data_IF_397454210470
#
_entry.id   IF_397454210470
#
_cell.length_a   1.000
_cell.length_b   1.000
_cell.length_c   1.000
_cell.angle_alpha   90.00
_cell.angle_beta   90.00
_cell.angle_gamma   90.00
#
_symmetry.space_group_name_H-M   'P 1'
#
loop_
_entity.id
_entity.type
_entity.pdbx_description
1 polymer ?
#
# COMPACT_ATOMS: atom_id res chain seq x y z
N UNK A 1 -67.47 21.76 -23.94
CA UNK A 1 -66.61 20.63 -24.34
C UNK A 1 -65.20 21.42 -23.91
N UNK A 2 -64.20 20.77 -23.24
CA UNK A 2 -62.96 20.94 -23.67
C UNK A 2 -62.12 19.95 -24.25
N UNK A 3 -61.32 20.49 -25.15
CA UNK A 3 -60.55 19.17 -25.65
C UNK A 3 -58.95 19.45 -25.50
N UNK A 4 -58.02 18.72 -24.73
CA UNK A 4 -56.76 18.16 -24.08
C UNK A 4 -56.35 18.24 -25.61
N UNK A 5 -55.10 19.08 -25.87
CA UNK A 5 -53.74 18.55 -26.82
C UNK A 5 -52.97 18.60 -25.87
N UNK A 6 -52.15 17.75 -25.11
CA UNK A 6 -50.72 17.32 -25.17
C UNK A 6 -49.57 18.07 -25.80
N UNK A 7 -48.82 18.30 -24.48
CA UNK A 7 -47.30 18.16 -24.73
C UNK A 7 -46.50 18.33 -25.89
N UNK A 8 -45.72 19.35 -26.23
CA UNK A 8 -44.55 18.97 -26.47
C UNK A 8 -43.42 19.97 -26.33
N UNK A 9 -42.37 19.55 -25.16
CA UNK A 9 -41.26 20.65 -24.76
C UNK A 9 -40.26 19.99 -25.93
N UNK A 10 -39.20 21.10 -26.41
CA UNK A 10 -37.98 20.51 -27.62
C UNK A 10 -36.99 20.78 -26.62
N UNK A 11 -36.07 19.32 -26.27
CA UNK A 11 -35.14 18.90 -26.19
C UNK A 11 -33.91 19.59 -26.83
N UNK A 12 -33.44 20.16 -25.76
CA UNK A 12 -31.60 19.61 -26.24
C UNK A 12 -30.72 20.39 -25.33
N UNK A 13 -30.17 19.64 -24.02
CA UNK A 13 -29.21 20.07 -23.60
C UNK A 13 -28.83 18.72 -22.56
N UNK A 14 -27.86 17.35 -23.04
CA UNK A 14 -27.18 16.76 -22.54
C UNK A 14 -26.47 17.31 -21.48
N UNK A 15 -26.65 16.20 -20.33
CA UNK A 15 -26.37 16.13 -19.14
C UNK A 15 -24.71 16.08 -18.77
N UNK A 16 -24.60 16.68 -17.92
CA UNK A 16 -22.81 16.69 -17.43
C UNK A 16 -22.38 14.93 -17.57
N UNK A 17 -21.56 14.87 -17.73
CA UNK A 17 -20.56 13.92 -17.70
C UNK A 17 -20.32 13.28 -16.74
N UNK A 18 -21.08 12.36 -15.70
CA UNK A 18 -20.60 11.87 -14.46
C UNK A 18 -19.62 10.67 -15.07
N UNK A 19 -19.10 11.14 -14.73
CA UNK A 19 -17.61 10.14 -14.76
C UNK A 19 -17.92 8.68 -13.59
N UNK A 20 -18.22 7.78 -14.21
CA UNK A 20 -18.71 6.57 -13.61
C UNK A 20 -16.79 6.25 -13.87
N UNK A 21 -16.32 5.97 -12.16
CA UNK A 21 -15.12 5.76 -11.62
C UNK A 21 -16.10 4.39 -11.49
N UNK A 22 -15.97 3.78 -12.02
CA UNK A 22 -16.42 2.08 -11.88
C UNK A 22 -15.07 1.25 -11.61
N UNK A 23 -14.57 1.45 -10.48
CA UNK A 23 -14.43 -0.12 -10.32
C UNK A 23 -13.34 -0.94 -10.90
N UNK A 24 -11.96 -0.76 -10.48
CA UNK A 24 -11.11 -2.02 -10.77
C UNK A 24 -10.82 -2.69 -9.78
N UNK A 25 -11.97 -4.10 -9.84
CA UNK A 25 -11.55 -5.11 -8.75
C UNK A 25 -10.51 -5.38 -8.46
N UNK A 26 -10.05 -6.38 -7.45
CA UNK A 26 -9.01 -7.85 -7.06
C UNK A 26 -7.68 -7.33 -6.02
N UNK A 27 -7.95 -7.51 -4.96
CA UNK A 27 -8.25 -8.83 -4.31
C UNK A 27 -8.43 -8.30 -2.87
N UNK A 28 -9.63 -8.89 -2.23
CA UNK A 28 -10.12 -8.71 -1.22
C UNK A 28 -9.93 -10.18 -0.54
N UNK A 29 -8.56 -10.41 -0.18
CA UNK A 29 -8.76 -11.56 0.99
C UNK A 29 -8.90 -11.64 2.60
N UNK A 30 -10.08 -11.45 3.03
CA UNK A 30 -10.88 -11.79 4.56
C UNK A 30 -10.42 -13.06 5.13
N UNK A 31 -9.75 -12.87 5.56
CA UNK A 31 -9.26 -13.99 6.11
C UNK A 31 -9.48 -13.83 8.10
N UNK A 32 -10.43 -14.32 8.57
CA UNK A 32 -10.36 -14.02 9.98
C UNK A 32 -9.23 -15.24 10.63
N UNK A 33 -8.67 -14.28 11.44
CA UNK A 33 -7.54 -15.41 12.38
C UNK A 33 -8.47 -15.14 13.94
N UNK A 34 -9.76 -15.38 14.72
CA UNK A 34 -9.29 -15.68 16.15
C UNK A 34 -8.70 -16.54 16.61
N UNK A 35 -7.44 -16.18 17.03
CA UNK A 35 -6.85 -17.56 17.77
C UNK A 35 -6.63 -16.89 19.60
N UNK A 36 -7.16 -17.62 20.56
CA UNK A 36 -7.42 -17.40 21.85
C UNK A 36 -6.27 -18.15 22.10
N UNK A 37 -4.99 -18.00 22.91
CA UNK A 37 -4.29 -19.05 23.83
C UNK A 37 -3.78 -18.35 24.57
N UNK A 38 -4.41 -18.53 25.78
CA UNK A 38 -3.81 -18.43 27.14
C UNK A 38 -3.46 -19.75 27.73
N UNK A 39 -1.81 -18.82 27.97
CA UNK A 39 -1.09 -20.30 28.57
C UNK A 39 -0.12 -19.41 29.53
N UNK A 40 -0.82 -19.88 31.23
CA UNK A 40 0.10 -19.27 32.24
C UNK A 40 1.45 -19.83 32.72
N UNK A 41 2.42 -19.20 32.80
CA UNK A 41 3.93 -20.21 33.25
C UNK A 41 4.75 -19.35 33.81
N UNK A 42 4.89 -19.46 34.91
CA UNK A 42 5.56 -18.49 36.06
C UNK A 42 6.94 -19.90 36.16
N UNK A 43 8.44 -19.48 35.59
CA UNK A 43 8.94 -19.93 36.04
C UNK A 43 10.22 -19.44 36.22
N UNK A 44 10.35 -18.90 37.41
CA UNK A 44 11.56 -18.09 37.69
C UNK A 44 12.98 -18.57 37.11
N UNK A 45 13.83 -18.35 36.48
CA UNK A 45 15.13 -18.57 36.20
C UNK A 45 16.09 -17.43 36.77
N UNK A 46 16.61 -17.46 37.74
CA UNK A 46 17.70 -16.61 37.79
C UNK A 46 18.92 -16.97 37.52
N UNK A 47 19.92 -16.98 36.54
CA UNK A 47 21.38 -16.79 36.41
C UNK A 47 21.67 -16.22 35.54
N UNK A 48 22.60 -15.47 34.95
CA UNK A 48 23.90 -14.92 33.75
C UNK A 48 23.15 -13.80 32.83
N UNK A 49 23.27 -12.65 32.97
CA UNK A 49 22.93 -11.60 32.84
C UNK A 49 23.86 -11.18 31.65
N UNK A 50 25.59 -11.67 31.88
CA UNK A 50 26.25 -10.92 30.59
C UNK A 50 26.35 -11.46 29.85
N UNK A 51 26.29 -13.36 29.56
CA UNK A 51 26.38 -14.07 27.90
C UNK A 51 25.57 -13.96 27.03
N UNK A 52 24.58 -13.68 27.73
CA UNK A 52 23.14 -13.49 27.56
C UNK A 52 22.50 -12.02 26.30
N UNK A 53 23.51 -11.02 27.02
CA UNK A 53 23.40 -9.66 26.69
C UNK A 53 24.17 -9.44 25.20
N UNK A 54 25.05 -10.37 25.11
CA UNK A 54 26.48 -10.13 23.66
C UNK A 54 25.13 -10.99 22.60
N UNK A 55 24.86 -12.08 23.07
CA UNK A 55 24.22 -13.06 22.24
C UNK A 55 22.82 -12.73 21.58
N UNK A 56 22.13 -11.82 22.15
CA UNK A 56 21.26 -11.04 22.25
C UNK A 56 21.13 -9.76 21.37
N UNK A 57 22.36 -8.77 20.96
CA UNK A 57 22.39 -7.92 20.70
C UNK A 57 23.21 -8.37 19.31
N UNK A 58 23.94 -9.28 19.07
CA UNK A 58 24.41 -10.05 17.86
C UNK A 58 23.21 -10.78 16.82
N UNK A 59 22.47 -10.94 17.49
CA UNK A 59 21.24 -11.74 17.15
C UNK A 59 19.88 -10.86 16.60
N UNK A 60 20.02 -9.82 17.35
CA UNK A 60 19.49 -8.32 16.46
C UNK A 60 20.12 -7.54 15.59
N UNK A 61 21.21 -7.95 15.43
CA UNK A 61 21.94 -6.89 14.49
C UNK A 61 22.01 -7.93 12.87
N UNK A 62 21.98 -9.45 13.36
CA UNK A 62 21.81 -10.20 12.01
C UNK A 62 20.80 -9.91 11.45
N UNK A 63 19.68 -10.03 12.21
CA UNK A 63 17.67 -10.05 11.87
C UNK A 63 17.70 -8.36 11.57
N UNK A 64 18.10 -7.47 11.91
CA UNK A 64 18.26 -5.84 11.24
C UNK A 64 19.11 -6.00 9.75
N UNK A 65 19.97 -6.38 9.80
CA UNK A 65 20.91 -6.61 8.15
C UNK A 65 20.01 -7.27 7.36
N UNK A 66 19.56 -8.41 7.75
CA UNK A 66 18.63 -9.30 6.83
C UNK A 66 17.39 -8.32 6.70
N UNK A 67 16.63 -7.98 7.01
CA UNK A 67 15.42 -6.93 7.28
C UNK A 67 15.96 -5.82 6.07
N UNK A 68 17.27 -5.22 6.05
CA UNK A 68 17.64 -3.91 5.15
C UNK A 68 17.99 -4.55 4.18
N UNK A 69 18.71 -5.29 3.53
CA UNK A 69 18.95 -6.36 2.71
C UNK A 69 17.45 -6.71 1.87
N UNK A 70 16.81 -7.03 2.66
CA UNK A 70 15.31 -7.49 1.94
C UNK A 70 14.58 -5.75 1.44
N UNK A 71 14.75 -5.09 2.47
CA UNK A 71 13.91 -3.80 1.77
C UNK A 71 14.71 -2.97 0.74
N UNK A 72 16.16 -3.39 0.32
CA UNK A 72 16.90 -2.88 -0.66
C UNK A 72 16.70 -3.54 -2.02
N UNK A 73 16.23 -5.06 -1.84
CA UNK A 73 15.92 -5.63 -3.05
C UNK A 73 14.56 -5.18 -3.65
N UNK A 74 13.63 -4.90 -2.76
CA UNK A 74 12.31 -5.00 -2.96
C UNK A 74 12.27 -3.13 -3.19
N UNK A 75 12.91 -2.10 -3.00
CA UNK A 75 12.75 -0.70 -3.69
C UNK A 75 13.87 -0.63 -5.41
N UNK A 76 14.74 -1.80 -5.49
CA UNK A 76 15.34 -1.81 -6.48
C UNK A 76 13.67 -2.82 -7.77
N UNK A 77 13.24 -3.34 -6.92
CA UNK A 77 11.93 -4.33 -7.61
C UNK A 77 11.51 -3.18 -8.03
N UNK A 78 10.73 -2.12 -7.04
CA UNK A 78 10.10 -1.08 -7.35
C UNK A 78 10.38 0.13 -8.35
N UNK A 79 12.25 0.34 -8.71
CA UNK A 79 12.43 1.22 -9.19
C UNK A 79 12.81 2.69 -7.96
N UNK A 80 12.81 2.33 -6.98
CA UNK A 80 12.82 3.05 -5.91
C UNK A 80 14.13 3.52 -5.21
N UNK A 81 14.30 4.63 -4.76
CA UNK A 81 15.69 5.05 -4.20
C UNK A 81 15.66 4.14 -2.87
N UNK A 82 16.01 4.21 -1.99
CA UNK A 82 16.23 3.57 -0.78
C UNK A 82 15.53 4.92 0.14
N UNK A 83 16.11 6.16 0.29
CA UNK A 83 15.19 6.95 0.56
C UNK A 83 13.54 6.77 0.70
N UNK A 84 13.22 6.69 -0.64
CA UNK A 84 11.53 6.93 -1.35
C UNK A 84 10.88 5.30 -0.21
N UNK A 85 11.92 4.26 -0.18
CA UNK A 85 11.18 2.95 0.69
C UNK A 85 11.20 3.31 1.42
N UNK A 86 11.88 3.54 2.36
CA UNK A 86 11.71 4.13 3.85
C UNK A 86 10.96 5.22 4.06
N UNK A 87 10.33 5.94 3.01
CA UNK A 87 9.36 7.06 3.04
C UNK A 87 7.99 5.92 2.79
N UNK A 88 8.03 4.88 1.94
CA UNK A 88 6.57 4.14 1.76
C UNK A 88 6.56 3.45 3.40
N UNK A 89 7.88 2.62 3.67
CA UNK A 89 7.45 2.25 4.43
C UNK A 89 7.03 2.85 6.26
N UNK A 90 7.04 4.26 6.12
CA UNK A 90 6.84 5.06 6.92
C UNK A 90 4.99 5.47 6.92
N UNK A 91 4.59 5.27 5.57
CA UNK A 91 3.52 5.71 5.10
C UNK A 91 2.45 4.52 5.94
N UNK A 92 3.38 3.29 5.67
CA UNK A 92 2.71 2.38 5.78
C UNK A 92 2.52 2.02 7.60
N UNK A 93 3.60 2.40 7.79
CA UNK A 93 2.70 2.48 9.38
C UNK A 93 2.44 2.91 10.08
N UNK A 94 1.89 4.09 9.18
CA UNK A 94 0.77 4.87 9.38
C UNK A 94 -0.70 4.19 9.24
N UNK A 95 -1.58 5.06 10.29
CA UNK A 95 -3.27 5.15 9.62
C UNK A 95 -3.45 4.48 8.31
N UNK A 96 -2.80 5.14 7.34
CA UNK A 96 -2.95 4.49 5.71
C UNK A 96 -2.62 3.05 5.41
N UNK A 97 -1.74 2.62 6.00
CA UNK A 97 -1.36 1.17 6.17
C UNK A 97 -2.30 0.32 6.63
N UNK A 98 -2.87 0.86 7.73
CA UNK A 98 -3.75 0.00 8.31
C UNK A 98 -5.47 0.04 7.41
N UNK A 99 -5.37 0.97 6.45
CA UNK A 99 -6.60 1.17 6.15
C UNK A 99 -6.19 0.63 4.65
N UNK A 100 -5.60 0.37 4.44
CA UNK A 100 -4.91 -0.06 2.88
C UNK A 100 -3.43 -0.80 2.97
N UNK A 101 -3.37 -2.34 3.73
CA UNK A 101 -2.33 -3.02 3.86
C UNK A 101 -2.16 -3.73 2.34
N UNK A 102 -0.24 -3.09 2.19
CA UNK A 102 -0.31 -3.58 0.46
C UNK A 102 -0.44 -2.89 -0.08
N UNK A 103 -0.84 -1.79 -0.75
CA UNK A 103 -0.51 -0.99 -1.54
C UNK A 103 0.23 -0.49 -1.96
N UNK A 104 0.16 -0.57 -3.20
CA UNK A 104 1.79 -0.72 -4.22
C UNK A 104 2.50 0.79 -3.67
N UNK A 105 3.56 0.61 -3.83
CA UNK A 105 4.74 1.44 -3.48
C UNK A 105 4.43 3.45 -4.14
N UNK A 106 4.37 2.66 -5.65
CA UNK A 106 4.26 3.81 -6.56
C UNK A 106 3.18 4.51 -6.73
N UNK A 107 1.94 4.26 -6.00
CA UNK A 107 0.45 4.28 -5.80
C UNK A 107 0.29 5.34 -4.91
N UNK A 108 1.00 4.08 -3.26
CA UNK A 108 1.10 5.22 -2.22
C UNK A 108 1.97 6.22 -1.84
N UNK A 109 3.23 6.69 -2.80
CA UNK A 109 4.07 7.66 -3.18
C UNK A 109 3.70 8.48 -3.75
N UNK A 110 2.98 8.58 -4.96
CA UNK A 110 1.85 9.26 -5.78
C UNK A 110 0.89 10.29 -5.21
N UNK A 111 0.09 9.44 -4.33
CA UNK A 111 -0.98 9.86 -3.43
C UNK A 111 -0.30 10.85 -2.66
N UNK A 112 0.94 10.71 -1.69
CA UNK A 112 1.48 11.34 -1.01
C UNK A 112 3.46 12.58 -1.70
N UNK A 113 2.76 12.69 -2.99
CA UNK A 113 3.97 13.36 -3.32
C UNK A 113 4.15 14.57 -3.04
N UNK A 114 5.04 15.28 -2.80
CA UNK A 114 5.20 16.79 -2.22
C UNK A 114 5.09 17.59 -3.13
N UNK A 115 5.48 17.56 -4.30
CA UNK A 115 5.48 18.52 -5.72
C UNK A 115 5.32 17.66 -7.09
N UNK A 116 5.08 18.60 -7.98
CA UNK A 116 4.69 17.85 -9.07
C UNK A 116 5.44 17.07 -9.75
N UNK A 117 7.03 17.52 -9.65
CA UNK A 117 8.21 16.52 -9.88
C UNK A 117 8.02 15.00 -9.51
N UNK A 118 8.06 14.78 -8.04
CA UNK A 118 7.73 13.38 -7.17
C UNK A 118 6.41 13.10 -8.25
N UNK A 119 5.30 13.36 -8.04
CA UNK A 119 4.46 13.13 -8.48
C UNK A 119 4.05 12.55 -10.02
N UNK A 120 5.12 13.25 -10.97
CA UNK A 120 5.55 13.24 -12.32
C UNK A 120 6.16 11.51 -12.85
N UNK A 121 6.97 11.64 -11.08
CA UNK A 121 8.04 10.52 -11.09
C UNK A 121 7.47 9.42 -10.80
N UNK A 122 6.40 9.40 -10.10
CA UNK A 122 5.84 8.23 -9.94
C UNK A 122 4.56 7.49 -10.75
N UNK A 123 4.41 8.63 -11.42
CA UNK A 123 3.40 8.58 -12.88
C UNK A 123 4.19 7.29 -13.73
N UNK A 124 5.19 8.32 -13.90
CA UNK A 124 5.99 7.98 -14.90
C UNK A 124 6.03 6.28 -14.93
N UNK A 125 6.99 6.01 -13.78
CA UNK A 125 7.26 5.21 -13.10
C UNK A 125 5.90 3.58 -12.97
N UNK A 126 5.22 4.14 -12.73
CA UNK A 126 3.66 3.36 -12.83
C UNK A 126 3.57 2.82 -14.34
N UNK A 127 3.58 3.87 -15.35
CA UNK A 127 3.55 3.72 -16.87
C UNK A 127 4.18 2.59 -17.58
N UNK A 128 5.39 2.79 -16.95
CA UNK A 128 6.80 1.80 -17.29
C UNK A 128 6.49 0.37 -17.20
N UNK A 129 6.09 0.46 -15.37
CA UNK A 129 5.17 -1.08 -14.93
C UNK A 129 4.43 -1.25 -15.78
N UNK A 130 3.42 -0.69 -16.66
CA UNK A 130 2.19 -1.17 -16.90
C UNK A 130 2.74 -1.71 -18.33
N UNK A 131 3.78 -0.52 -18.82
CA UNK A 131 4.45 -1.13 -20.17
C UNK A 131 4.83 -2.62 -20.12
N UNK A 132 5.60 -2.44 -18.92
CA UNK A 132 6.25 -4.20 -18.78
C UNK A 132 5.52 -5.20 -19.28
N UNK A 133 4.38 -5.12 -18.48
CA UNK A 133 3.34 -6.15 -17.87
C UNK A 133 2.78 -6.40 -19.61
N UNK A 134 2.23 -5.67 -20.20
CA UNK A 134 1.71 -5.72 -21.97
C UNK A 134 2.28 -6.10 -22.42
N UNK A 135 3.77 -5.99 -22.31
CA UNK A 135 4.97 -6.53 -23.64
C UNK A 135 5.12 -7.80 -23.70
N UNK A 136 4.72 -8.25 -22.09
CA UNK A 136 4.90 -9.64 -21.95
C UNK A 136 3.60 -10.41 -22.36
N UNK A 137 2.85 -10.21 -22.82
CA UNK A 137 1.08 -11.01 -23.12
C UNK A 137 1.44 -10.94 -24.67
#
# INVERSE_FOLDING_TARGET
>A
RPVQHQRLNPHSAPAPLEVHMTVYNLRMFTLTGVILLTAAGMANAASNSSAQSTSREQQSALLDSQSQSSDEMLARDWNLSPQEWQRYQTLMQSSRGVYSPGLDPLTALGIEARNDEERRRYAELQVKAEAQRTAKE
#
